data_IF_612679496169
#
_entry.id   IF_612679496169
#
_cell.length_a   1.000
_cell.length_b   1.000
_cell.length_c   1.000
_cell.angle_alpha   90.00
_cell.angle_beta   90.00
_cell.angle_gamma   90.00
#
_symmetry.space_group_name_H-M   'P 1'
#
loop_
_entity.id
_entity.type
_entity.pdbx_description
1 polymer ?
#
# COMPACT_ATOMS: atom_id res chain seq x y z
N UNK A 1 16.54 -32.61 -24.22
CA UNK A 1 16.17 -30.94 -23.50
C UNK A 1 15.03 -31.05 -22.57
N UNK A 2 15.63 -29.93 -21.21
CA UNK A 2 14.92 -29.91 -20.27
C UNK A 2 13.57 -28.77 -20.72
N UNK A 3 12.66 -29.07 -19.66
CA UNK A 3 11.47 -28.12 -20.02
C UNK A 3 11.79 -27.11 -18.77
N UNK A 4 11.32 -25.87 -19.21
CA UNK A 4 11.66 -24.49 -18.62
C UNK A 4 11.29 -24.93 -16.52
N UNK A 5 12.20 -24.26 -15.63
CA UNK A 5 11.89 -24.43 -14.18
C UNK A 5 10.96 -23.64 -13.88
N UNK A 6 10.18 -24.17 -12.56
CA UNK A 6 9.56 -23.31 -11.90
C UNK A 6 9.27 -21.80 -11.87
N UNK A 7 10.78 -21.38 -11.44
CA UNK A 7 11.37 -20.04 -11.24
C UNK A 7 11.51 -19.26 -12.89
N UNK A 8 11.83 -19.64 -13.71
CA UNK A 8 11.69 -19.20 -15.30
C UNK A 8 9.74 -19.01 -15.53
N UNK A 9 9.55 -20.10 -15.45
CA UNK A 9 8.32 -20.03 -15.72
C UNK A 9 7.12 -18.33 -14.87
N UNK A 10 7.67 -18.33 -13.49
CA UNK A 10 7.15 -17.35 -12.75
C UNK A 10 7.66 -15.93 -13.25
N UNK A 11 9.34 -15.78 -13.83
CA UNK A 11 9.71 -15.02 -13.99
C UNK A 11 8.93 -14.20 -15.37
N UNK A 12 8.47 -15.35 -16.49
CA UNK A 12 7.57 -14.83 -17.61
C UNK A 12 6.24 -14.08 -17.36
N UNK A 13 5.60 -13.71 -16.33
CA UNK A 13 4.38 -13.80 -15.66
C UNK A 13 3.04 -14.07 -15.91
N UNK A 14 3.03 -15.43 -16.17
CA UNK A 14 1.74 -16.23 -16.46
C UNK A 14 0.77 -15.79 -15.90
N UNK A 15 -0.36 -15.96 -16.23
CA UNK A 15 -1.41 -15.76 -15.24
C UNK A 15 -1.49 -16.66 -13.79
N UNK A 16 -0.94 -17.50 -13.86
CA UNK A 16 -1.08 -18.60 -12.55
C UNK A 16 0.32 -18.30 -11.37
N UNK A 17 1.30 -17.47 -12.01
CA UNK A 17 1.83 -16.42 -10.90
C UNK A 17 2.08 -15.51 -10.77
N UNK A 18 0.94 -14.53 -11.43
CA UNK A 18 0.85 -13.13 -11.32
C UNK A 18 -0.24 -12.67 -10.31
N UNK A 19 0.53 -12.23 -9.09
CA UNK A 19 -0.55 -11.15 -8.26
C UNK A 19 -1.73 -10.91 -8.66
N UNK A 20 -3.03 -11.10 -8.14
CA UNK A 20 -4.18 -10.69 -8.47
C UNK A 20 -4.43 -9.16 -7.73
N UNK A 21 -3.16 -8.70 -8.18
CA UNK A 21 -3.13 -6.77 -7.81
C UNK A 21 -4.51 -5.94 -8.07
N UNK A 22 -5.28 -6.21 -8.73
CA UNK A 22 -6.69 -5.41 -8.81
C UNK A 22 -7.45 -5.47 -7.65
N UNK A 23 -7.43 -6.37 -7.29
CA UNK A 23 -8.05 -6.91 -5.47
C UNK A 23 -7.22 -5.92 -4.29
N UNK A 24 -6.56 -5.44 -4.57
CA UNK A 24 -5.55 -4.85 -3.59
C UNK A 24 -6.14 -3.53 -3.31
N UNK A 25 -6.48 -3.14 -1.74
CA UNK A 25 -6.91 -1.83 -1.90
C UNK A 25 -6.37 -0.17 -2.28
N UNK A 26 -4.72 -0.49 -2.01
CA UNK A 26 -4.03 0.73 -2.98
C UNK A 26 -2.51 0.21 -3.03
N UNK A 27 -1.38 1.40 -3.06
CA UNK A 27 0.13 1.24 -2.66
C UNK A 27 -0.13 1.94 -1.32
N UNK A 28 0.59 1.59 -0.35
CA UNK A 28 0.66 1.12 0.63
C UNK A 28 2.00 2.76 0.83
N UNK A 29 2.40 3.89 0.58
CA UNK A 29 3.66 4.47 0.50
C UNK A 29 3.20 5.79 1.51
N UNK A 30 4.34 6.52 1.70
CA UNK A 30 4.03 7.92 2.46
C UNK A 30 4.58 8.86 1.63
N UNK A 31 3.98 10.15 1.48
CA UNK A 31 4.05 10.99 0.29
C UNK A 31 5.59 11.76 0.06
N UNK A 32 5.30 11.60 -1.07
CA UNK A 32 7.42 11.87 -1.53
C UNK A 32 7.57 13.19 -1.35
N UNK A 33 9.03 13.15 -1.23
CA UNK A 33 9.94 14.24 -0.18
C UNK A 33 9.88 15.46 -1.10
N UNK A 34 9.65 15.35 -2.48
CA UNK A 34 9.47 16.24 -3.55
C UNK A 34 7.67 17.43 -3.00
N UNK A 35 7.04 16.62 -2.74
CA UNK A 35 5.80 17.36 -2.00
C UNK A 35 5.47 17.91 -0.68
N UNK A 36 6.76 17.52 0.50
CA UNK A 36 7.02 17.86 1.78
C UNK A 36 8.13 18.51 2.38
N UNK A 37 9.11 19.32 1.19
CA UNK A 37 10.41 19.40 0.84
C UNK A 37 10.83 20.66 2.71
N UNK A 38 9.68 21.40 2.77
CA UNK A 38 9.49 22.36 3.58
C UNK A 38 8.61 22.81 4.73
N UNK A 39 7.82 21.58 4.69
CA UNK A 39 6.96 21.44 5.94
C UNK A 39 6.40 20.03 6.40
N UNK A 40 6.26 20.38 7.83
CA UNK A 40 5.62 19.12 8.47
C UNK A 40 4.46 19.01 8.00
N UNK A 41 4.37 17.55 7.24
CA UNK A 41 2.72 17.39 6.81
C UNK A 41 1.91 16.52 7.99
N UNK A 42 0.98 17.84 8.34
CA UNK A 42 0.22 17.21 9.02
C UNK A 42 -1.36 16.17 8.28
N UNK A 43 -1.43 14.91 9.16
CA UNK A 43 -2.70 14.59 8.78
C UNK A 43 -3.60 14.05 9.07
N UNK A 44 -4.86 13.87 9.73
CA UNK A 44 -5.63 12.96 10.46
C UNK A 44 -6.35 11.53 9.61
N UNK A 45 -5.99 10.46 10.78
CA UNK A 45 -6.52 8.80 9.93
C UNK A 45 -8.08 9.02 9.92
N UNK A 46 -8.81 9.19 9.10
CA UNK A 46 -10.04 8.93 8.35
C UNK A 46 -10.60 7.33 8.36
N UNK A 47 -9.92 6.60 8.48
CA UNK A 47 -10.28 5.14 8.03
C UNK A 47 -9.23 3.91 8.67
N UNK A 48 -9.51 2.69 9.37
CA UNK A 48 -8.73 1.56 9.39
C UNK A 48 -9.36 0.39 8.72
N UNK A 49 -8.39 0.14 7.66
CA UNK A 49 -9.07 -0.93 6.54
C UNK A 49 -8.13 -2.37 6.75
N UNK A 50 -8.79 -3.64 6.50
CA UNK A 50 -8.45 -4.39 5.57
C UNK A 50 -7.96 -4.25 3.99
N UNK A 51 -6.81 -4.59 4.16
CA UNK A 51 -6.25 -4.54 2.27
C UNK A 51 -6.41 -6.15 2.11
N UNK A 52 -6.75 -7.08 1.19
CA UNK A 52 -6.41 -8.22 0.79
C UNK A 52 -5.45 -8.99 0.23
N UNK A 53 -4.51 -7.17 -0.21
CA UNK A 53 -3.41 -7.82 -0.66
C UNK A 53 -2.43 -7.97 0.38
N UNK A 54 -2.48 -7.86 1.93
CA UNK A 54 -1.80 -7.16 3.08
C UNK A 54 -2.00 -8.35 4.46
N UNK A 55 -1.17 -8.57 5.33
CA UNK A 55 -1.96 -9.28 6.46
C UNK A 55 -2.06 -8.30 7.07
N UNK A 56 -1.33 -7.10 7.12
CA UNK A 56 -1.15 -5.80 8.32
C UNK A 56 -2.98 -4.91 7.38
N UNK A 57 -3.15 -4.04 8.73
CA UNK A 57 -4.29 -3.89 8.80
C UNK A 57 -3.77 -2.22 8.21
N UNK A 58 -4.54 -1.11 7.48
CA UNK A 58 -4.07 -0.33 6.75
C UNK A 58 -5.03 0.46 7.22
N UNK A 59 -4.29 2.43 7.48
CA UNK A 59 -5.22 3.25 7.78
C UNK A 59 -5.01 4.59 6.31
N UNK A 60 -5.90 4.59 6.32
CA UNK A 60 -6.20 6.01 5.42
C UNK A 60 -6.22 7.17 6.35
N UNK A 61 -5.15 7.99 5.65
CA UNK A 61 -4.59 9.43 6.30
C UNK A 61 -5.15 10.22 5.29
N UNK A 62 -5.35 11.84 5.77
CA UNK A 62 -6.05 12.46 4.99
C UNK A 62 -5.25 13.69 5.17
N UNK A 63 -4.45 14.24 4.50
CA UNK A 63 -3.88 15.18 5.08
C UNK A 63 -4.02 16.71 4.55
N UNK A 64 -3.39 17.34 5.27
CA UNK A 64 -3.86 19.29 5.35
C UNK A 64 -4.13 19.86 3.51
N UNK A 65 -3.35 19.37 3.00
CA UNK A 65 -3.21 19.75 1.48
C UNK A 65 -4.07 18.83 0.71
N UNK A 66 -5.38 18.39 1.54
CA UNK A 66 -6.15 17.36 0.54
C UNK A 66 -6.10 15.88 -0.26
N UNK A 67 -4.48 15.64 0.07
CA UNK A 67 -4.30 14.73 -0.45
C UNK A 67 -4.71 13.48 0.50
N UNK A 68 -4.95 11.87 0.25
CA UNK A 68 -5.23 10.88 0.73
C UNK A 68 -4.17 9.71 0.11
N UNK A 69 -3.71 9.40 1.68
CA UNK A 69 -2.49 8.25 1.41
C UNK A 69 -3.61 7.13 1.76
N UNK A 70 -2.66 5.26 1.77
CA UNK A 70 -2.57 4.23 2.99
C UNK A 70 -1.46 4.55 3.47
N UNK A 71 -1.31 3.95 4.81
CA UNK A 71 -0.05 3.81 5.31
C UNK A 71 -0.46 2.32 6.22
N UNK A 72 0.64 2.13 6.56
CA UNK A 72 0.74 0.89 7.62
C UNK A 72 -0.15 1.28 9.19
N UNK A 73 -0.89 0.79 9.36
CA UNK A 73 -1.35 0.83 11.03
C UNK A 73 -0.64 0.70 11.85
N UNK A 74 -0.25 1.57 12.19
CA UNK A 74 0.55 1.19 13.86
C UNK A 74 -0.84 0.55 15.27
N UNK A 75 0.31 0.02 15.64
CA UNK A 75 -0.91 -0.79 17.03
C UNK A 75 -1.36 0.41 18.02
N UNK A 76 -2.26 0.29 18.31
CA UNK A 76 -3.40 1.19 18.98
C UNK A 76 -3.83 2.58 17.97
N UNK A 77 -3.48 2.44 17.00
CA UNK A 77 -4.08 3.84 16.05
C UNK A 77 -5.47 4.03 16.49
N UNK A 78 -6.23 5.17 16.39
CA UNK A 78 -7.56 5.34 16.61
C UNK A 78 -7.75 6.27 15.25
N UNK A 79 -9.24 6.13 14.92
CA UNK A 79 -9.62 7.04 14.00
C UNK A 79 -9.93 8.48 14.43
N UNK A 80 -9.10 9.10 13.40
CA UNK A 80 -9.37 11.09 14.27
C UNK A 80 -8.17 11.03 14.67
N UNK A 81 -7.13 10.34 14.99
CA UNK A 81 -5.49 10.58 15.40
C UNK A 81 -4.81 11.35 14.22
#
# INVERSE_FOLDING_TARGET
>A
MGKSLIQQRRGKGSTTFRAPSHRYRGAVKYVPLNLTKEKTLVGKVVEILHDPGRTAPVARVKFENGLEKLIIAPEGLLVGD
#
